data_IF_573874831410
#
_entry.id   IF_573874831410
#
_cell.length_a   1.000
_cell.length_b   1.000
_cell.length_c   1.000
_cell.angle_alpha   90.00
_cell.angle_beta   90.00
_cell.angle_gamma   90.00
#
_symmetry.space_group_name_H-M   'P 1'
#
loop_
_entity.id
_entity.type
_entity.pdbx_description
1 polymer ?
#
# COMPACT_ATOMS: atom_id res chain seq x y z
N UNK A 1 12.25 -2.02 10.83
CA UNK A 1 12.51 -2.78 9.33
C UNK A 1 11.20 -3.37 8.95
N UNK A 2 11.26 -4.83 9.32
CA UNK A 2 10.28 -5.83 9.36
C UNK A 2 8.91 -5.25 8.91
N UNK A 3 8.74 -4.38 10.40
CA UNK A 3 7.40 -3.67 10.02
C UNK A 3 6.89 -2.95 8.92
N UNK A 4 8.25 -2.02 8.60
CA UNK A 4 7.83 -1.21 7.52
C UNK A 4 7.34 -1.81 5.79
N UNK A 5 8.34 -3.07 5.52
CA UNK A 5 8.53 -4.57 4.52
C UNK A 5 6.76 -4.88 5.07
N UNK A 6 6.44 -5.28 5.59
CA UNK A 6 5.00 -6.09 5.72
C UNK A 6 4.19 -4.69 5.26
N UNK A 7 4.03 -3.68 5.79
CA UNK A 7 3.36 -2.45 5.99
C UNK A 7 2.97 -2.16 4.23
N UNK A 8 4.39 -2.87 3.63
CA UNK A 8 4.36 -1.92 2.38
C UNK A 8 3.69 -3.19 1.25
N UNK A 9 3.86 -4.24 1.69
CA UNK A 9 4.11 -5.01 0.82
C UNK A 9 3.15 -6.26 1.27
N UNK A 10 2.38 -6.44 2.15
CA UNK A 10 1.57 -7.42 3.10
C UNK A 10 0.03 -6.60 3.10
N UNK A 11 0.13 -5.46 3.73
CA UNK A 11 -1.09 -4.85 4.97
C UNK A 11 -1.59 -4.07 3.79
N UNK A 12 -0.78 -3.52 2.92
CA UNK A 12 -1.34 -2.18 1.60
C UNK A 12 -1.65 -2.88 0.22
N UNK A 13 -1.51 -4.07 0.52
CA UNK A 13 -2.14 -5.20 -0.86
C UNK A 13 -3.70 -5.27 -0.45
N UNK A 14 -3.84 -4.67 -2.35
CA UNK A 14 -5.05 -4.44 -2.95
C UNK A 14 -5.47 -6.09 -2.60
N UNK A 15 -4.92 -7.20 -3.28
CA UNK A 15 -5.54 -8.61 -3.13
C UNK A 15 -6.24 -9.16 -2.01
N UNK A 16 -6.00 -8.62 -0.67
CA UNK A 16 -7.05 -8.77 0.56
C UNK A 16 -8.91 -8.69 -0.10
N UNK A 17 -8.16 -7.72 -0.70
CA UNK A 17 -9.64 -6.20 -0.78
C UNK A 17 -10.15 -6.87 -2.01
N UNK A 18 -10.07 -7.66 -3.02
CA UNK A 18 -10.22 -8.02 -4.42
C UNK A 18 -10.62 -9.36 -4.24
N UNK A 19 -10.23 -9.95 -3.14
CA UNK A 19 -10.36 -11.49 -2.59
C UNK A 19 -12.17 -11.59 -2.01
N UNK A 20 -11.92 -10.44 -0.78
CA UNK A 20 -13.16 -10.61 -0.41
C UNK A 20 -14.16 -9.64 -1.14
N UNK A 21 -14.23 -8.75 -2.22
CA UNK A 21 -15.43 -8.68 -3.11
C UNK A 21 -15.63 -9.34 -4.01
N UNK A 22 -14.77 -10.55 -3.86
CA UNK A 22 -15.30 -12.18 -5.04
C UNK A 22 -14.66 -11.24 -6.61
N UNK A 23 -13.90 -10.35 -7.06
CA UNK A 23 -13.14 -10.16 -8.05
C UNK A 23 -12.00 -10.44 -8.01
N UNK A 24 -11.32 -11.71 -8.01
CA UNK A 24 -10.33 -12.28 -8.04
C UNK A 24 -10.09 -12.28 -9.82
N UNK A 25 -9.42 -12.06 -10.07
CA UNK A 25 -9.16 -12.26 -11.79
C UNK A 25 -7.36 -12.73 -11.61
N UNK A 26 -7.13 -13.46 -11.64
CA UNK A 26 -5.39 -13.70 -11.75
C UNK A 26 -4.97 -13.68 -13.46
N UNK A 27 -5.80 -13.44 -14.17
CA UNK A 27 -5.69 -12.87 -15.79
C UNK A 27 -4.49 -12.24 -15.68
N UNK A 28 -4.33 -10.43 -15.21
CA UNK A 28 -3.39 -9.57 -15.14
C UNK A 28 -2.94 -8.55 -14.14
N UNK A 29 -2.24 -8.54 -13.12
CA UNK A 29 -2.57 -7.89 -12.14
C UNK A 29 -2.56 -5.95 -11.97
N UNK A 30 -1.83 -5.42 -13.48
CA UNK A 30 -2.12 -3.97 -13.46
C UNK A 30 -2.87 -3.44 -14.80
N UNK A 31 -3.43 -4.54 -15.91
CA UNK A 31 -3.85 -3.88 -17.16
C UNK A 31 -5.39 -4.00 -17.13
N UNK A 32 -5.65 -4.67 -16.55
CA UNK A 32 -6.76 -5.30 -16.82
C UNK A 32 -8.13 -5.06 -15.83
N UNK A 33 -7.47 -4.13 -14.71
CA UNK A 33 -8.26 -4.21 -13.55
C UNK A 33 -9.31 -2.96 -13.36
N UNK A 34 -9.45 -1.74 -14.71
CA UNK A 34 -9.57 -0.66 -15.01
C UNK A 34 -10.85 -0.64 -15.33
N UNK A 35 -10.75 -1.37 -16.57
CA UNK A 35 -12.04 -1.74 -17.64
C UNK A 35 -12.99 -2.68 -16.86
N UNK A 36 -12.40 -3.68 -16.20
CA UNK A 36 -13.14 -5.26 -15.63
C UNK A 36 -13.79 -4.83 -14.23
N UNK A 37 -13.12 -3.71 -14.10
CA UNK A 37 -13.69 -3.23 -12.50
C UNK A 37 -15.11 -2.10 -12.57
N UNK A 38 -14.75 -1.65 -13.46
CA UNK A 38 -15.96 -0.30 -14.12
C UNK A 38 -17.12 -1.73 -15.08
N UNK A 39 -16.85 -2.48 -15.39
CA UNK A 39 -17.83 -3.66 -15.71
C UNK A 39 -18.38 -4.51 -14.35
N UNK A 40 -17.62 -4.61 -13.14
CA UNK A 40 -17.94 -5.15 -12.34
C UNK A 40 -18.91 -4.22 -11.73
N UNK A 41 -18.73 -2.94 -11.52
CA UNK A 41 -20.34 -2.07 -11.27
C UNK A 41 -21.07 -2.21 -12.28
N UNK A 42 -20.64 -2.09 -13.45
CA UNK A 42 -22.41 -2.11 -14.23
C UNK A 42 -22.98 -3.52 -14.37
N UNK A 43 -22.11 -4.49 -14.08
CA UNK A 43 -23.10 -5.57 -13.77
C UNK A 43 -23.28 -5.60 -12.51
N UNK A 44 -23.31 -5.00 -11.51
CA UNK A 44 -23.79 -5.05 -10.19
C UNK A 44 -23.52 -5.82 -8.81
N UNK A 45 -22.12 -6.19 -9.08
CA UNK A 45 -21.28 -7.25 -8.60
C UNK A 45 -20.69 -6.06 -7.40
N UNK A 46 -19.89 -4.47 -7.72
CA UNK A 46 -19.69 -3.71 -6.75
C UNK A 46 -20.26 -2.67 -6.71
N UNK A 47 -20.24 -1.69 -5.99
CA UNK A 47 -20.50 -0.37 -5.39
C UNK A 47 -19.48 0.71 -5.95
N UNK A 48 -19.64 1.54 -6.53
CA UNK A 48 -19.11 2.73 -7.19
C UNK A 48 -17.88 3.10 -5.97
N UNK A 49 -18.31 3.19 -4.66
CA UNK A 49 -17.69 3.69 -3.37
C UNK A 49 -16.33 2.32 -3.04
N UNK A 50 -16.84 1.02 -3.32
CA UNK A 50 -15.80 0.11 -3.69
C UNK A 50 -14.90 0.29 -3.88
N UNK A 51 -15.41 0.58 -5.58
CA UNK A 51 -14.52 1.03 -6.82
C UNK A 51 -13.54 1.82 -6.19
N UNK A 52 -13.68 2.99 -5.64
CA UNK A 52 -12.76 4.36 -5.40
C UNK A 52 -11.96 3.86 -4.53
N UNK A 53 -12.58 2.92 -3.19
CA UNK A 53 -11.56 2.80 -2.00
C UNK A 53 -10.61 1.85 -2.82
N UNK A 54 -10.87 0.66 -3.60
CA UNK A 54 -9.87 -0.07 -4.23
C UNK A 54 -9.28 0.92 -5.42
N UNK A 55 -8.91 1.36 -5.70
CA UNK A 55 -8.03 2.58 -6.76
C UNK A 55 -7.69 3.38 -5.88
N UNK A 56 -7.99 3.67 -4.62
CA UNK A 56 -7.65 4.21 -3.69
C UNK A 56 -6.64 3.70 -3.15
N UNK A 57 -6.80 1.98 -2.58
CA UNK A 57 -5.62 0.72 -2.07
C UNK A 57 -4.63 0.87 -2.78
N UNK A 58 -5.01 0.71 -3.96
CA UNK A 58 -4.00 0.41 -5.03
C UNK A 58 -2.73 1.45 -5.61
N UNK A 59 -3.40 2.67 -5.26
CA UNK A 59 -2.78 3.75 -5.63
C UNK A 59 -1.61 4.12 -4.01
N UNK A 60 -2.16 4.01 -3.34
CA UNK A 60 -1.58 3.72 -1.62
C UNK A 60 -0.20 2.64 -1.78
N UNK A 61 -1.10 1.38 -2.11
CA UNK A 61 0.21 0.34 -2.20
C UNK A 61 1.69 0.83 -3.40
N UNK A 62 1.35 1.55 -4.28
CA UNK A 62 2.37 2.02 -5.72
C UNK A 62 3.20 2.67 -4.95
N UNK A 63 2.59 3.56 -3.92
CA UNK A 63 3.47 4.56 -2.79
C UNK A 63 4.22 4.22 -2.13
N UNK A 64 3.67 3.56 -1.70
CA UNK A 64 4.48 2.62 -0.68
C UNK A 64 5.79 1.62 -1.10
N UNK A 65 5.66 1.07 -2.13
CA UNK A 65 6.43 0.33 -2.95
C UNK A 65 7.38 1.33 -3.81
N UNK A 66 7.44 2.46 -4.30
CA UNK A 66 8.49 3.63 -4.55
C UNK A 66 9.03 4.11 -3.68
N UNK A 67 8.70 4.20 -2.74
CA UNK A 67 9.16 5.39 -1.57
C UNK A 67 10.03 4.27 -0.46
N UNK A 68 9.86 2.64 -0.69
CA UNK A 68 10.71 1.64 0.20
C UNK A 68 12.03 1.59 -0.11
N UNK A 69 12.27 1.09 -1.39
CA UNK A 69 13.70 0.95 -1.60
C UNK A 69 14.60 2.27 -0.97
N UNK A 70 14.16 3.39 -1.35
CA UNK A 70 14.75 4.60 -1.20
C UNK A 70 15.17 4.97 0.59
N UNK A 71 13.94 4.32 1.45
CA UNK A 71 14.07 4.61 3.26
C UNK A 71 14.94 3.45 3.28
N UNK A 72 15.25 2.15 2.89
CA UNK A 72 15.66 0.48 2.76
C UNK A 72 17.19 1.25 2.48
N UNK A 73 17.48 1.54 1.45
CA UNK A 73 18.49 2.22 0.92
C UNK A 73 19.41 3.01 2.30
N UNK A 74 18.43 4.02 2.38
CA UNK A 74 19.20 5.24 3.43
C UNK A 74 19.66 4.66 4.53
N UNK A 75 18.91 3.34 5.03
CA UNK A 75 19.28 3.13 6.35
C UNK A 75 20.09 1.83 6.62
N UNK A 76 20.67 1.46 4.95
CA UNK A 76 21.48 0.25 5.13
C UNK A 76 22.80 1.47 5.57
N UNK A 77 22.86 2.58 4.32
CA UNK A 77 24.20 3.44 4.25
C UNK A 77 23.99 3.82 5.66
N UNK A 78 22.68 4.05 6.63
CA UNK A 78 23.33 4.13 7.79
C UNK A 78 23.85 3.25 8.51
N UNK A 79 23.60 1.76 8.13
CA UNK A 79 24.08 0.89 9.13
C UNK A 79 25.42 0.53 9.22
N UNK A 80 26.16 1.19 7.29
CA UNK A 80 27.31 0.90 6.97
C UNK A 80 28.30 1.99 7.83
N UNK A 81 27.26 3.21 7.75
CA UNK A 81 28.92 4.59 8.40
C UNK A 81 28.48 3.60 9.76
N UNK A 82 27.99 3.05 10.75
CA UNK A 82 28.12 2.62 12.21
C UNK A 82 27.46 3.82 13.07
N UNK A 83 25.90 4.79 12.21
CA UNK A 83 25.07 5.34 13.04
C UNK A 83 24.36 5.00 14.22
N UNK A 84 24.62 5.93 15.72
CA UNK A 84 24.40 4.49 16.05
C UNK A 84 22.23 3.96 16.11
N UNK A 85 22.30 2.82 16.61
CA UNK A 85 21.14 2.02 16.48
C UNK A 85 19.95 2.85 16.93
N UNK A 86 20.20 3.31 17.86
CA UNK A 86 19.44 4.11 18.64
C UNK A 86 18.69 5.24 17.64
N UNK A 87 19.42 6.18 16.47
CA UNK A 87 18.88 7.20 15.43
C UNK A 87 18.30 6.07 14.51
N UNK A 88 19.01 5.15 14.12
CA UNK A 88 18.50 4.22 12.96
C UNK A 88 16.92 3.79 13.41
N UNK A 89 16.85 3.39 14.81
CA UNK A 89 15.47 2.70 15.50
C UNK A 89 14.40 3.91 15.42
N UNK A 90 14.78 5.08 15.79
CA UNK A 90 14.35 6.27 15.98
C UNK A 90 13.40 6.74 15.09
N UNK A 91 14.43 6.95 13.50
CA UNK A 91 14.15 7.18 12.27
C UNK A 91 13.19 6.27 11.41
N UNK A 92 13.64 5.14 11.63
CA UNK A 92 12.53 3.85 11.21
C UNK A 92 11.28 3.85 11.91
N UNK A 93 10.98 4.30 12.92
CA UNK A 93 9.62 4.35 13.60
C UNK A 93 9.06 5.49 13.61
N UNK A 94 9.43 6.24 13.40
CA UNK A 94 8.85 7.89 13.03
C UNK A 94 8.33 8.03 11.79
N UNK A 95 9.40 7.20 10.40
CA UNK A 95 8.71 6.69 9.16
C UNK A 95 7.60 5.86 9.02
N UNK A 96 7.40 4.61 9.85
CA UNK A 96 6.49 3.55 9.66
C UNK A 96 4.95 4.46 10.20
N UNK A 97 5.36 5.11 11.36
CA UNK A 97 4.14 5.42 12.11
C UNK A 97 3.38 6.78 10.99
N UNK A 98 4.73 7.40 10.44
CA UNK A 98 3.96 8.36 9.35
C UNK A 98 3.35 7.98 8.23
N UNK A 99 3.88 6.92 7.61
CA UNK A 99 3.26 6.01 6.76
C UNK A 99 1.91 5.68 7.03
N UNK A 100 1.92 4.70 8.09
CA UNK A 100 0.84 4.19 8.54
C UNK A 100 -0.29 5.43 8.94
N UNK A 101 0.07 6.56 9.30
CA UNK A 101 -1.19 8.17 9.04
C UNK A 101 -1.28 8.07 8.10
N UNK A 102 -0.63 8.47 6.95
CA UNK A 102 -0.86 8.60 5.96
C UNK A 102 -1.78 7.87 4.70
N UNK A 103 -1.33 6.47 5.07
CA UNK A 103 -2.39 5.23 4.47
C UNK A 103 -3.77 5.40 5.01
N UNK A 104 -3.59 5.87 6.31
CA UNK A 104 -5.36 5.66 6.98
C UNK A 104 -6.19 6.51 6.71
N UNK A 105 -5.25 8.17 6.52
CA UNK A 105 -5.83 9.47 6.22
C UNK A 105 -6.47 9.47 4.59
N UNK A 106 -5.31 8.62 4.03
CA UNK A 106 -6.22 8.58 2.34
C UNK A 106 -7.01 7.83 2.24
N UNK A 107 -6.82 6.47 3.00
CA UNK A 107 -8.28 5.64 2.63
C UNK A 107 -9.43 6.31 3.49
N UNK A 108 -9.18 6.53 4.54
CA UNK A 108 -10.46 7.54 5.20
C UNK A 108 -10.88 9.12 4.89
N UNK A 109 -10.23 9.81 3.80
CA UNK A 109 -10.87 10.68 3.25
C UNK A 109 -12.06 10.26 2.36
N UNK A 110 -12.96 8.98 2.19
CA UNK A 110 -14.34 8.89 1.53
C UNK A 110 -15.15 9.15 2.74
N UNK A 111 -15.75 10.42 3.13
CA UNK A 111 -16.73 11.21 3.30
C UNK A 111 -17.14 11.87 2.48
#
# INVERSE_FOLDING_TARGET
MLFIFLFAYVLLSARPLEMFYGIDHNVQPRQDLSPYLERSVQDGKIMRLQLDLLKRNEAAHADAREHFPVFAGGVLFASVTRVANEKINAACLVYGVARAIYAVAYLSSCA
#
